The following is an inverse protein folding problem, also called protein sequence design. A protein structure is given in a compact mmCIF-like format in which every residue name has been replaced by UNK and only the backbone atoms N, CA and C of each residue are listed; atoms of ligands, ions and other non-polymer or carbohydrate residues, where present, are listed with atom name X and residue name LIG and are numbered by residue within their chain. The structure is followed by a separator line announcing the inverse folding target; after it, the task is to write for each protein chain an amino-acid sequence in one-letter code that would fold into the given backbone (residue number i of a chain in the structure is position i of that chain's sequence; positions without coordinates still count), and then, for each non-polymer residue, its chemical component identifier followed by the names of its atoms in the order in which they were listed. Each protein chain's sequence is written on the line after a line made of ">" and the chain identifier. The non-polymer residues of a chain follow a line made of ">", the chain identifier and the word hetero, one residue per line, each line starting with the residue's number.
data_IF_148917623630
#
_entry.id   IF_148917623630
#
_cell.length_a   1.000
_cell.length_b   1.000
_cell.length_c   1.000
_cell.angle_alpha   90.00
_cell.angle_beta   90.00
_cell.angle_gamma   90.00
#
_symmetry.space_group_name_H-M   'P 1'
#
loop_
_entity.id
_entity.type
_entity.pdbx_description
1 polymer ?
#
# COMPACT_ATOMS: atom_id res chain seq x y z
N UNK A 1 -17.70 -31.59 25.66
CA UNK A 1 -16.49 -30.99 24.76
C UNK A 1 -17.02 -30.05 24.43
N UNK A 2 -18.36 -29.84 23.42
CA UNK A 2 -19.10 -28.37 22.66
C UNK A 2 -19.04 -27.50 24.07
N UNK A 3 -19.43 -27.62 24.99
CA UNK A 3 -19.48 -26.85 25.99
C UNK A 3 -18.66 -26.02 26.47
N UNK A 4 -17.71 -27.15 27.11
CA UNK A 4 -16.17 -26.36 27.29
C UNK A 4 -15.77 -25.36 26.30
N UNK A 5 -15.69 -25.86 25.26
CA UNK A 5 -15.26 -25.00 24.21
C UNK A 5 -16.09 -23.61 24.38
N UNK A 6 -17.09 -23.48 24.30
CA UNK A 6 -18.44 -22.11 24.57
C UNK A 6 -17.96 -21.56 25.42
N UNK A 7 -17.76 -22.25 26.72
CA UNK A 7 -17.23 -21.24 27.75
C UNK A 7 -16.37 -20.77 27.89
N UNK A 8 -14.89 -21.54 27.39
CA UNK A 8 -13.65 -20.92 26.92
C UNK A 8 -13.34 -19.82 25.99
N UNK A 9 -14.56 -20.36 25.10
CA UNK A 9 -14.11 -19.02 23.78
C UNK A 9 -14.99 -17.84 24.14
N UNK A 10 -16.18 -17.93 25.18
CA UNK A 10 -17.09 -16.44 25.79
C UNK A 10 -16.43 -16.25 26.78
N UNK A 11 -15.86 -16.76 27.68
CA UNK A 11 -14.57 -15.98 28.58
C UNK A 11 -13.44 -15.52 28.19
N UNK A 12 -12.71 -15.82 26.80
CA UNK A 12 -11.55 -15.32 26.13
C UNK A 12 -12.12 -14.13 25.31
N UNK A 13 -13.20 -14.13 24.61
CA UNK A 13 -13.66 -12.84 23.67
C UNK A 13 -14.75 -12.12 24.20
N UNK A 14 -14.98 -11.84 25.07
CA UNK A 14 -16.09 -11.19 25.93
C UNK A 14 -15.60 -9.76 25.78
N UNK A 15 -16.22 -8.81 25.29
CA UNK A 15 -15.85 -7.59 26.05
C UNK A 15 -14.34 -6.88 24.77
N UNK A 16 -14.32 -8.01 23.66
CA UNK A 16 -13.22 -7.85 22.57
C UNK A 16 -14.11 -7.12 21.58
N UNK A 17 -15.12 -6.96 20.90
CA UNK A 17 -15.84 -6.56 19.88
C UNK A 17 -15.39 -5.23 19.45
N UNK A 18 -14.43 -4.22 20.16
CA UNK A 18 -14.69 -3.33 19.36
C UNK A 18 -12.84 -3.51 18.67
N UNK A 19 -12.65 -4.38 19.15
CA UNK A 19 -10.87 -5.24 18.79
C UNK A 19 -11.30 -5.70 17.05
N UNK A 20 -12.20 -6.38 17.37
CA UNK A 20 -12.37 -7.33 16.06
C UNK A 20 -13.23 -6.50 15.36
N UNK A 21 -14.36 -5.43 15.76
CA UNK A 21 -14.37 -4.39 14.35
C UNK A 21 -13.51 -3.46 13.53
N UNK A 22 -12.45 -3.47 14.91
CA UNK A 22 -11.33 -2.30 14.28
C UNK A 22 -10.45 -3.86 13.31
N UNK A 23 -10.22 -4.62 13.48
CA UNK A 23 -9.47 -5.17 13.04
C UNK A 23 -9.80 -5.96 11.67
N UNK A 24 -11.24 -6.24 11.59
CA UNK A 24 -12.06 -6.32 10.58
C UNK A 24 -12.02 -5.07 9.67
N UNK A 25 -11.65 -3.72 10.05
CA UNK A 25 -11.69 -2.44 9.75
C UNK A 25 -10.69 -2.21 8.67
N UNK A 26 -9.52 -2.90 9.29
CA UNK A 26 -7.86 -2.43 8.77
C UNK A 26 -7.88 -3.54 7.74
N UNK A 27 -8.62 -4.94 8.22
CA UNK A 27 -8.48 -5.94 6.95
C UNK A 27 -8.56 -5.67 5.22
N UNK A 28 -7.37 -5.38 4.50
CA UNK A 28 -7.54 -4.65 3.32
C UNK A 28 -9.05 -6.13 2.34
N UNK A 29 -9.15 -7.16 2.89
CA UNK A 29 -10.10 -8.11 2.44
C UNK A 29 -11.53 -7.57 2.66
N UNK A 30 -12.04 -7.12 3.75
CA UNK A 30 -13.16 -6.08 4.08
C UNK A 30 -13.19 -5.30 3.09
N UNK A 31 -14.53 -4.71 2.66
CA UNK A 31 -14.76 -3.47 1.89
C UNK A 31 -15.44 -2.74 3.17
N UNK A 32 -16.59 -3.50 3.81
CA UNK A 32 -17.63 -2.85 4.25
C UNK A 32 -17.27 -3.79 5.82
N UNK A 33 -18.18 -3.50 6.81
CA UNK A 33 -18.75 -4.70 8.10
C UNK A 33 -20.24 -4.55 7.68
N UNK A 34 -20.05 -5.89 7.16
CA UNK A 34 -21.85 -6.24 6.80
C UNK A 34 -22.36 -6.82 8.02
N UNK A 35 -21.56 -7.40 9.19
CA UNK A 35 -22.19 -7.67 10.06
C UNK A 35 -22.37 -6.82 11.30
N UNK A 36 -22.15 -5.42 11.30
CA UNK A 36 -22.53 -4.62 12.13
C UNK A 36 -23.71 -3.41 11.10
N UNK A 37 -24.10 -2.59 11.90
CA UNK A 37 -25.27 -1.93 12.02
C UNK A 37 -24.66 -0.83 11.48
N UNK A 38 -25.17 0.18 10.66
CA UNK A 38 -24.59 1.39 9.92
C UNK A 38 -24.03 2.45 10.95
N UNK A 39 -24.89 2.51 12.47
CA UNK A 39 -23.93 3.41 13.15
C UNK A 39 -22.72 2.70 13.79
N UNK A 40 -22.93 1.64 14.05
CA UNK A 40 -21.74 0.88 14.82
C UNK A 40 -20.03 0.50 13.82
N UNK A 41 -20.77 0.39 12.50
CA UNK A 41 -19.66 0.61 11.55
C UNK A 41 -19.46 1.89 11.30
N UNK A 42 -20.27 3.00 11.33
CA UNK A 42 -19.64 4.47 11.45
C UNK A 42 -18.77 4.89 13.06
N UNK A 43 -19.03 4.34 13.93
CA UNK A 43 -18.66 4.12 15.20
C UNK A 43 -17.35 3.61 15.04
N UNK A 44 -16.85 2.53 14.41
CA UNK A 44 -15.57 1.96 13.93
C UNK A 44 -14.68 2.70 13.13
N UNK A 45 -15.42 3.32 12.30
CA UNK A 45 -14.53 4.29 11.70
C UNK A 45 -14.26 5.84 11.90
N UNK A 46 -14.80 6.22 12.84
CA UNK A 46 -14.92 7.42 13.52
C UNK A 46 -13.67 7.12 14.55
N UNK A 47 -13.61 6.27 15.33
CA UNK A 47 -12.45 5.50 16.27
C UNK A 47 -11.44 5.21 15.44
N UNK A 48 -10.95 4.17 14.33
CA UNK A 48 -9.89 4.67 13.49
C UNK A 48 -9.45 6.28 13.26
N UNK A 49 -10.29 6.88 12.66
CA UNK A 49 -9.91 8.24 12.36
C UNK A 49 -9.09 8.96 12.97
N UNK A 50 -9.68 9.02 14.61
CA UNK A 50 -9.36 9.60 15.65
C UNK A 50 -8.03 9.35 16.52
N UNK A 51 -7.72 8.01 16.25
CA UNK A 51 -6.58 7.30 16.87
C UNK A 51 -5.03 7.55 15.12
N UNK A 52 -5.54 7.22 14.24
CA UNK A 52 -4.89 7.65 13.15
C UNK A 52 -4.60 8.57 13.33
N UNK A 53 -5.38 10.30 13.49
CA UNK A 53 -4.91 11.63 13.47
C UNK A 53 -4.34 11.65 15.06
N UNK A 54 -4.32 11.43 15.50
CA UNK A 54 -3.82 11.19 17.01
C UNK A 54 -2.25 11.05 17.30
N UNK A 55 -1.91 9.99 16.50
CA UNK A 55 -0.94 9.45 15.94
C UNK A 55 -0.38 10.22 14.85
N UNK A 56 -0.94 10.21 13.90
CA UNK A 56 -0.34 11.38 12.87
C UNK A 56 0.32 12.65 13.76
N UNK A 57 -0.60 13.38 14.46
CA UNK A 57 -0.02 14.70 14.83
C UNK A 57 1.41 14.31 16.46
N UNK A 58 1.32 12.99 17.07
CA UNK A 58 2.11 12.54 17.59
C UNK A 58 3.64 12.43 16.93
N UNK A 59 3.31 11.95 15.26
CA UNK A 59 4.66 11.95 14.84
C UNK A 59 5.33 13.00 14.44
N UNK A 60 4.49 14.09 14.36
CA UNK A 60 4.99 15.67 13.66
C UNK A 60 5.60 16.19 15.23
N UNK A 61 4.37 16.06 16.18
CA UNK A 61 5.50 16.77 17.73
C UNK A 61 7.22 16.33 17.67
N UNK A 62 6.97 14.85 17.63
CA UNK A 62 8.19 13.99 17.80
C UNK A 62 9.77 14.55 16.57
N UNK A 63 9.48 15.15 15.82
CA UNK A 63 10.62 15.37 15.02
C UNK A 63 11.90 14.16 14.16
N UNK A 64 10.78 13.33 14.76
CA UNK A 64 11.95 11.89 13.65
C UNK A 64 11.07 12.03 12.05
N UNK A 65 12.69 12.18 10.81
CA UNK A 65 12.41 12.02 9.99
C UNK A 65 12.16 10.77 9.32
N UNK A 66 10.77 10.10 9.62
CA UNK A 66 10.61 8.79 9.11
C UNK A 66 10.15 9.27 7.58
N UNK A 67 11.26 8.81 6.80
CA UNK A 67 11.31 9.45 4.86
C UNK A 67 9.61 8.67 4.68
N UNK A 68 8.84 10.03 4.71
CA UNK A 68 7.52 10.01 3.95
C UNK A 68 8.13 10.71 2.35
N UNK A 69 7.65 9.78 1.29
CA UNK A 69 7.49 10.13 0.30
C UNK A 69 5.99 10.59 0.17
N UNK A 70 6.02 11.66 -1.09
CA UNK A 70 4.58 13.06 -0.80
C UNK A 70 3.40 11.72 -0.97
N UNK A 71 2.67 12.21 0.00
CA UNK A 71 1.46 11.66 0.46
C UNK A 71 0.73 12.46 -0.04
N UNK A 72 0.12 11.87 -1.48
CA UNK A 72 -1.21 12.57 -2.55
C UNK A 72 -2.00 12.38 -1.64
N UNK A 73 -3.00 13.41 -0.93
CA UNK A 73 -3.85 13.71 -0.65
C UNK A 73 -4.70 13.87 -1.95
N UNK A 74 -5.24 12.84 -2.72
CA UNK A 74 -6.37 12.92 -3.27
C UNK A 74 -7.46 12.51 -2.87
N UNK A 75 -8.37 13.67 -2.39
CA UNK A 75 -9.89 13.51 -2.39
C UNK A 75 -10.66 12.48 -2.73
N UNK A 76 -11.30 11.71 -1.85
CA UNK A 76 -11.99 10.46 -2.91
C UNK A 76 -13.48 10.81 -3.11
N UNK A 77 -13.25 11.23 -4.56
CA UNK A 77 -14.55 11.81 -5.27
C UNK A 77 -15.24 10.76 -5.27
N UNK A 78 -16.75 10.69 -5.22
CA UNK A 78 -18.16 10.71 -5.04
C UNK A 78 -18.35 9.96 -6.50
N UNK A 79 -18.82 8.27 -6.27
CA UNK A 79 -19.30 7.90 -7.53
C UNK A 79 -20.64 8.34 -8.18
N UNK A 80 -20.64 8.49 -9.31
CA UNK A 80 -21.80 8.50 -10.55
C UNK A 80 -21.66 7.61 -11.93
N UNK A 81 -22.79 6.99 -11.49
CA UNK A 81 -23.29 5.54 -12.20
C UNK A 81 -23.09 5.93 -13.65
N UNK A 82 -22.54 5.24 -14.27
CA UNK A 82 -22.96 4.36 -16.15
C UNK A 82 -23.48 5.33 -16.81
N UNK A 83 -23.43 5.71 -17.63
CA UNK A 83 -22.97 6.24 -18.67
C UNK A 83 -22.42 6.18 -20.28
N UNK A 84 -22.47 5.18 -21.01
CA UNK A 84 -22.00 5.57 -22.63
C UNK A 84 -21.40 6.18 -23.56
N UNK A 85 -20.39 6.04 -23.99
CA UNK A 85 -20.11 6.67 -25.37
C UNK A 85 -19.87 7.49 -25.69
N UNK A 86 -18.55 8.21 -25.97
CA UNK A 86 -18.06 8.65 -27.21
C UNK A 86 -16.99 9.25 -27.32
N UNK A 87 -15.78 8.43 -27.89
CA UNK A 87 -14.37 8.36 -28.13
C UNK A 87 -14.25 9.70 -29.09
N UNK A 88 -14.04 10.70 -29.12
CA UNK A 88 -14.04 12.21 -29.47
C UNK A 88 -12.20 11.67 -30.19
N UNK A 89 -12.23 11.15 -31.00
CA UNK A 89 -10.85 11.42 -31.82
C UNK A 89 -10.53 12.82 -32.24
N UNK A 90 -9.89 13.78 -31.13
CA UNK A 90 -9.04 14.93 -32.09
C UNK A 90 -7.45 14.44 -32.90
N UNK A 91 -7.46 14.30 -33.64
CA UNK A 91 -6.67 13.99 -34.67
C UNK A 91 -5.22 14.90 -34.54
N UNK A 92 -3.93 14.42 -34.28
CA UNK A 92 -2.84 15.46 -34.63
C UNK A 92 -2.53 16.34 -35.61
N UNK A 93 -3.04 17.77 -35.24
CA UNK A 93 -2.32 18.87 -36.15
C UNK A 93 -0.57 18.92 -36.28
N UNK A 94 -0.26 18.85 -37.07
CA UNK A 94 0.62 18.96 -37.61
C UNK A 94 1.47 20.26 -37.80
N UNK A 95 2.53 20.46 -37.13
CA UNK A 95 3.74 22.01 -37.33
C UNK A 95 4.87 21.31 -36.82
N UNK A 96 5.36 21.01 -38.16
CA UNK A 96 7.20 20.85 -38.12
C UNK A 96 7.83 22.28 -38.42
N UNK A 97 8.49 22.55 -37.64
CA UNK A 97 9.65 23.59 -38.53
C UNK A 97 11.26 22.83 -37.95
N UNK A 98 12.36 23.40 -38.81
CA UNK A 98 13.20 22.59 -39.26
C UNK A 98 14.74 22.93 -38.38
N UNK A 99 15.30 22.30 -38.57
CA UNK A 99 16.99 22.04 -38.92
C UNK A 99 18.23 22.49 -37.98
N UNK A 100 18.07 21.88 -36.96
CA UNK A 100 19.48 21.84 -37.00
C UNK A 100 20.66 20.52 -36.99
N UNK A 101 21.21 19.64 -37.40
CA UNK A 101 22.32 18.81 -37.48
C UNK A 101 23.12 18.50 -36.59
N UNK A 102 22.83 17.08 -35.84
CA UNK A 102 23.83 16.87 -34.20
C UNK A 102 23.62 15.14 -34.72
N UNK A 103 24.39 14.69 -34.59
CA UNK A 103 24.27 13.14 -34.60
C UNK A 103 23.61 12.22 -33.96
N UNK A 104 23.39 10.85 -34.17
CA UNK A 104 22.45 10.40 -33.72
C UNK A 104 23.10 9.60 -32.06
N UNK A 105 22.84 10.79 -30.46
CA UNK A 105 22.69 9.84 -29.54
C UNK A 105 22.33 8.48 -29.01
N UNK A 106 23.09 7.76 -29.99
CA UNK A 106 22.62 6.60 -29.03
C UNK A 106 22.19 6.16 -27.47
N UNK A 107 20.72 6.44 -27.94
CA UNK A 107 19.68 5.71 -26.47
C UNK A 107 19.97 4.95 -26.14
N UNK A 108 21.08 5.12 -24.72
CA UNK A 108 21.77 3.25 -23.84
C UNK A 108 20.07 3.01 -23.17
N UNK A 109 19.96 2.13 -23.62
CA UNK A 109 18.56 1.81 -22.64
C UNK A 109 19.07 1.73 -21.37
N UNK A 110 18.35 2.41 -20.43
CA UNK A 110 18.41 2.73 -18.95
C UNK A 110 17.66 1.31 -18.84
N UNK A 111 18.26 0.22 -17.64
CA UNK A 111 17.67 -0.70 -17.03
C UNK A 111 16.75 -0.14 -15.89
N UNK A 112 15.41 -0.98 -15.87
CA UNK A 112 14.55 -0.74 -14.87
C UNK A 112 14.97 -0.59 -14.22
N UNK A 113 16.13 -1.21 -13.35
CA UNK A 113 16.98 -1.09 -12.15
C UNK A 113 17.57 0.44 -11.98
N UNK A 114 18.50 0.58 -13.01
CA UNK A 114 19.11 2.15 -12.75
C UNK A 114 18.34 3.06 -12.88
N UNK A 115 16.93 3.00 -13.55
CA UNK A 115 15.69 3.72 -13.52
C UNK A 115 15.42 4.20 -11.63
N UNK A 116 15.60 2.87 -11.17
CA UNK A 116 14.91 2.97 -9.53
C UNK A 116 15.81 2.93 -8.84
N UNK A 117 17.21 3.11 -8.81
CA UNK A 117 18.01 2.59 -7.49
C UNK A 117 18.63 4.01 -7.99
N UNK A 118 19.15 4.58 -9.22
CA UNK A 118 19.94 6.06 -9.81
C UNK A 118 21.20 5.48 -10.18
N UNK A 119 21.93 6.63 -10.98
CA UNK A 119 23.45 5.99 -11.18
C UNK A 119 24.41 6.13 -10.26
N UNK A 120 24.09 6.00 -8.91
CA UNK A 120 24.93 6.33 -8.01
C UNK A 120 24.70 5.29 -7.20
N UNK A 121 23.75 4.32 -7.50
CA UNK A 121 23.79 2.78 -6.82
C UNK A 121 24.85 2.17 -7.29
N UNK A 122 25.96 1.61 -6.69
CA UNK A 122 26.92 0.48 -6.64
C UNK A 122 27.09 -1.10 -5.76
N UNK A 123 26.12 -1.65 -6.62
CA UNK A 123 26.14 -3.27 -6.05
C UNK A 123 27.03 -3.94 -5.62
N UNK A 124 27.06 -3.81 -4.66
CA UNK A 124 28.12 -4.91 -3.57
C UNK A 124 27.64 -6.34 -3.74
N UNK A 125 28.49 -6.82 -4.69
CA UNK A 125 28.81 -8.46 -4.84
C UNK A 125 29.07 -8.74 -3.70
N UNK A 126 28.52 -9.29 -2.96
CA UNK A 126 28.61 -9.95 -1.41
C UNK A 126 28.76 -11.17 -2.30
N UNK A 127 29.93 -11.93 -2.16
CA UNK A 127 30.53 -12.95 -2.77
C UNK A 127 30.01 -13.94 -1.96
N UNK A 128 29.20 -15.63 -2.28
CA UNK A 128 29.34 -16.53 -1.79
C UNK A 128 28.17 -17.20 -1.09
N UNK A 129 27.70 -18.27 -2.37
CA UNK A 129 26.55 -19.59 -1.79
C UNK A 129 26.86 -19.86 -0.91
N UNK A 130 25.41 -20.10 -0.24
CA UNK A 130 25.70 -21.21 1.24
C UNK A 130 24.52 -22.38 1.13
N UNK A 131 25.53 -22.69 -0.25
CA UNK A 131 24.70 -24.03 -0.58
C UNK A 131 25.01 -25.41 0.28
N UNK A 132 26.09 -25.64 0.47
CA UNK A 132 27.30 -26.60 0.55
C UNK A 132 27.34 -26.83 1.90
N UNK A 133 26.57 -27.30 3.39
CA UNK A 133 27.29 -27.90 4.10
C UNK A 133 25.67 -28.73 4.81
N UNK A 134 25.34 -30.04 4.53
CA UNK A 134 24.05 -30.65 5.38
C UNK A 134 24.70 -31.82 4.54
N UNK A 135 25.94 -32.54 5.17
CA UNK A 135 26.44 -34.08 5.34
C UNK A 135 27.50 -34.51 6.06
N UNK A 136 27.25 -34.36 7.26
CA UNK A 136 28.29 -35.16 8.10
C UNK A 136 27.09 -35.12 9.55
N UNK A 137 27.59 -36.02 10.30
CA UNK A 137 27.24 -37.23 9.78
C UNK A 137 26.39 -38.36 11.65
N UNK A 138 25.68 -38.70 11.20
CA UNK A 138 24.98 -40.10 12.15
C UNK A 138 26.09 -40.70 12.50
N UNK A 139 26.78 -41.50 13.71
CA UNK A 139 27.22 -42.75 13.76
C UNK A 139 27.71 -42.65 15.23
#
# INVERSE_FOLDING_TARGET
>A
MKQAFREDLEKRYTGLEDLFHTAAALDPRFKSLPFLTDHDAERTFANITAKATSLHNKALATGDPVHGGPLQTTPCQTEPALGELDIRIDAPQTQHEPEDDLPPFKKKKISALDQLLGKDFEVRMAATSVRDKASEEVK
#
